data_IF_017529869200
#
_entry.id   IF_017529869200
#
_cell.length_a   1.000
_cell.length_b   1.000
_cell.length_c   1.000
_cell.angle_alpha   90.00
_cell.angle_beta   90.00
_cell.angle_gamma   90.00
#
_symmetry.space_group_name_H-M   'P 1'
#
loop_
_entity.id
_entity.type
_entity.pdbx_description
1 polymer ?
#
# COMPACT_ATOMS: atom_id res chain seq x y z
N UNK A 1 2.86 6.74 9.19
CA UNK A 1 3.23 5.54 7.92
C UNK A 1 2.34 4.27 8.35
N UNK A 2 1.59 3.67 7.29
CA UNK A 2 0.94 2.45 7.35
C UNK A 2 0.80 1.69 5.85
N UNK A 3 1.95 0.49 6.78
CA UNK A 3 1.90 -0.78 5.73
C UNK A 3 0.25 -1.84 5.43
N UNK A 4 -0.51 -1.19 4.41
CA UNK A 4 -1.43 -1.66 4.53
C UNK A 4 -1.45 -2.64 3.32
N UNK A 5 -2.52 -4.13 3.55
CA UNK A 5 -2.85 -5.50 2.90
C UNK A 5 -4.11 -4.79 2.04
N UNK A 6 -3.44 -4.45 0.88
CA UNK A 6 -4.96 -4.31 -0.28
C UNK A 6 -6.15 -5.25 -0.69
N UNK A 7 -5.36 -6.68 -0.20
CA UNK A 7 -5.63 -8.15 -0.90
C UNK A 7 -7.08 -8.01 0.19
N UNK A 8 -6.72 -8.14 1.57
CA UNK A 8 -7.17 -8.37 2.75
C UNK A 8 -8.16 -7.39 3.50
N UNK A 9 -7.71 -6.27 3.15
CA UNK A 9 -8.58 -4.65 3.55
C UNK A 9 -7.69 -4.24 5.31
N UNK A 10 -6.94 -4.87 5.68
CA UNK A 10 -6.04 -4.89 6.83
C UNK A 10 -4.81 -4.28 6.89
N UNK A 11 -4.50 -3.57 7.70
CA UNK A 11 -2.79 -2.60 8.51
C UNK A 11 -1.82 -3.75 8.75
N UNK A 12 -1.34 -3.89 8.38
CA UNK A 12 -0.10 -5.12 8.57
C UNK A 12 0.90 -4.14 9.46
N UNK A 13 1.48 -3.09 9.42
CA UNK A 13 2.25 -2.23 10.34
C UNK A 13 1.91 -0.83 10.66
N UNK A 14 2.14 -0.47 11.77
CA UNK A 14 1.48 0.82 11.58
C UNK A 14 2.89 1.68 12.21
N UNK A 15 3.56 2.94 12.26
CA UNK A 15 4.72 4.01 12.56
C UNK A 15 4.13 5.25 12.61
N UNK A 16 3.91 5.45 13.99
CA UNK A 16 4.46 6.81 14.35
C UNK A 16 5.59 7.46 14.22
N UNK A 17 6.10 8.59 13.96
CA UNK A 17 7.32 9.27 13.97
C UNK A 17 6.97 10.67 13.98
N UNK A 18 8.28 11.52 14.45
CA UNK A 18 8.17 12.98 14.14
C UNK A 18 8.15 13.27 12.89
N UNK A 19 7.77 14.35 12.63
CA UNK A 19 7.70 15.10 11.07
C UNK A 19 9.19 14.92 10.28
N UNK A 20 10.30 14.81 10.97
CA UNK A 20 11.65 15.06 10.53
C UNK A 20 11.96 13.81 10.24
N UNK A 21 11.65 12.42 10.03
CA UNK A 21 11.85 11.20 9.46
C UNK A 21 11.07 11.26 8.31
N UNK A 22 11.64 11.07 6.92
CA UNK A 22 11.32 11.01 5.82
C UNK A 22 10.34 9.68 5.56
N UNK A 23 9.80 10.10 5.06
CA UNK A 23 8.62 8.47 4.48
C UNK A 23 9.39 7.61 4.11
N UNK A 24 10.05 7.54 2.93
CA UNK A 24 11.03 6.71 2.72
C UNK A 24 11.77 5.76 3.52
N UNK A 25 12.32 6.56 4.52
CA UNK A 25 12.78 5.76 5.68
C UNK A 25 11.97 4.80 6.58
N UNK A 26 11.03 5.40 6.79
CA UNK A 26 9.60 4.04 7.50
C UNK A 26 9.33 3.13 6.41
N UNK A 27 9.04 3.48 4.90
CA UNK A 27 8.69 2.86 4.40
C UNK A 27 10.13 1.37 3.87
N UNK A 28 10.94 1.64 4.42
CA UNK A 28 12.39 1.05 4.25
C UNK A 28 12.54 0.11 5.24
N UNK A 29 11.78 0.35 6.63
CA UNK A 29 11.47 -0.03 7.74
C UNK A 29 10.48 -0.79 7.85
N UNK A 30 9.49 -1.01 7.11
CA UNK A 30 8.13 -1.77 7.06
C UNK A 30 8.67 -2.79 6.32
N UNK A 31 9.55 -2.83 5.15
CA UNK A 31 9.44 -3.44 4.53
C UNK A 31 10.78 -4.36 5.09
N UNK A 32 11.40 -4.35 6.05
CA UNK A 32 11.74 -5.46 6.76
C UNK A 32 11.65 -5.95 7.81
N UNK A 33 10.40 -5.61 7.86
CA UNK A 33 9.49 -6.31 9.06
C UNK A 33 8.35 -7.72 8.65
N UNK A 34 8.02 -6.78 7.76
CA UNK A 34 6.24 -7.35 7.29
C UNK A 34 6.20 -7.59 6.16
N UNK A 35 7.42 -7.41 5.11
CA UNK A 35 7.29 -7.35 3.60
C UNK A 35 7.77 -9.17 3.35
N UNK A 36 6.96 -10.05 2.62
CA UNK A 36 7.94 -11.42 2.27
C UNK A 36 8.40 -11.51 0.49
N UNK A 37 9.31 -12.19 0.68
CA UNK A 37 9.70 -12.44 -0.79
C UNK A 37 8.45 -13.10 -1.51
N UNK A 38 8.15 -12.65 -3.08
CA UNK A 38 7.38 -12.45 -3.88
C UNK A 38 6.00 -11.32 -3.89
N UNK A 39 6.04 -10.70 -2.40
CA UNK A 39 5.75 -9.76 -2.28
C UNK A 39 5.26 -8.91 -3.63
N UNK A 40 4.04 -8.03 -3.60
CA UNK A 40 3.73 -6.80 -4.53
C UNK A 40 3.82 -5.75 -3.40
N UNK A 41 4.90 -4.91 -3.10
CA UNK A 41 4.18 -3.59 -2.27
C UNK A 41 3.96 -2.61 -3.75
N UNK A 42 2.99 -1.55 -3.39
CA UNK A 42 2.49 -0.37 -4.15
C UNK A 42 2.91 0.72 -3.55
N UNK A 43 3.35 2.05 -4.17
CA UNK A 43 3.91 2.60 -3.38
C UNK A 43 3.09 4.20 -4.28
N UNK A 44 2.31 5.11 -3.72
CA UNK A 44 2.24 6.59 -4.33
C UNK A 44 3.61 7.09 -4.87
N UNK A 45 3.73 8.13 -5.71
CA UNK A 45 4.46 9.59 -5.80
C UNK A 45 5.44 9.81 -4.88
N UNK A 46 6.41 10.29 -5.14
CA UNK A 46 7.38 10.39 -3.56
C UNK A 46 8.45 9.10 -3.34
N UNK A 47 7.90 8.13 -3.74
CA UNK A 47 8.62 6.81 -3.12
C UNK A 47 9.62 6.56 -4.13
N UNK A 48 9.56 6.85 -5.02
CA UNK A 48 10.60 6.32 -5.90
C UNK A 48 11.79 6.78 -5.67
N UNK A 49 12.90 6.56 -5.69
CA UNK A 49 14.32 5.95 -5.08
C UNK A 49 15.11 4.93 -5.66
N UNK A 50 16.01 5.03 -5.93
CA UNK A 50 17.12 3.88 -6.38
C UNK A 50 17.45 3.40 -4.95
N UNK A 51 17.56 3.61 -4.09
CA UNK A 51 18.09 2.69 -2.70
C UNK A 51 16.62 1.68 -2.15
N UNK A 52 15.52 2.31 -1.93
CA UNK A 52 14.53 1.51 -1.70
C UNK A 52 13.99 0.68 -2.81
N UNK A 53 14.55 0.76 -4.28
CA UNK A 53 14.12 0.04 -5.41
C UNK A 53 15.20 -1.27 -5.16
N UNK A 54 16.62 -0.92 -4.78
CA UNK A 54 17.43 -1.84 -4.68
C UNK A 54 17.55 -2.50 -3.68
N UNK A 55 16.44 -1.81 -2.50
CA UNK A 55 16.44 -2.92 -1.24
C UNK A 55 15.37 -4.20 -1.35
N UNK A 56 14.57 -3.70 -2.76
CA UNK A 56 12.86 -4.61 -2.36
C UNK A 56 13.60 -5.60 -3.53
N UNK A 57 14.56 -5.48 -4.24
CA UNK A 57 14.99 -6.30 -5.47
C UNK A 57 16.05 -6.82 -5.03
N UNK A 58 16.55 -6.80 -3.71
CA UNK A 58 17.48 -7.46 -2.77
C UNK A 58 17.18 -8.88 -1.58
N UNK A 59 16.01 -7.92 -1.74
CA UNK A 59 14.77 -8.90 -0.94
C UNK A 59 13.66 -9.82 -1.59
N UNK A 60 13.92 -9.37 -2.92
CA UNK A 60 12.81 -10.65 -4.03
C UNK A 60 11.25 -10.07 -3.95
N UNK A 61 11.18 -9.04 -3.49
CA UNK A 61 10.02 -8.23 -3.40
C UNK A 61 9.72 -7.65 -4.69
N UNK A 62 8.76 -7.74 -5.19
CA UNK A 62 8.34 -6.67 -6.28
C UNK A 62 7.81 -5.56 -5.61
N UNK A 63 7.72 -4.42 -7.13
CA UNK A 63 7.27 -2.92 -6.54
C UNK A 63 6.39 -2.24 -7.79
N UNK A 64 5.37 -1.67 -7.60
CA UNK A 64 5.04 -1.08 -8.00
C UNK A 64 5.11 0.80 -7.85
N UNK A 65 5.38 1.50 -8.36
CA UNK A 65 5.68 3.22 -8.13
C UNK A 65 5.09 3.98 -8.98
N UNK A 66 4.37 4.88 -8.63
CA UNK A 66 3.83 5.57 -9.54
C UNK A 66 5.54 6.82 -9.48
N UNK A 67 5.42 7.23 -10.58
CA UNK A 67 6.52 8.15 -10.88
C UNK A 67 6.42 9.64 -11.05
N UNK A 68 7.20 10.49 -10.73
CA UNK A 68 7.46 11.85 -10.65
C UNK A 68 8.15 12.30 -11.68
N UNK A 69 6.83 13.20 -12.39
CA UNK A 69 7.50 14.19 -13.73
C UNK A 69 9.07 14.69 -13.12
N UNK A 70 9.25 14.49 -12.20
CA UNK A 70 10.31 15.38 -12.05
C UNK A 70 12.09 14.41 -12.00
N UNK A 71 11.82 13.02 -11.89
CA UNK A 71 12.44 11.92 -12.01
C UNK A 71 13.21 11.69 -12.96
N UNK A 72 14.06 11.03 -13.30
CA UNK A 72 14.94 10.25 -14.38
C UNK A 72 14.46 10.44 -15.53
N UNK A 73 15.44 11.09 -16.59
CA UNK A 73 15.24 11.43 -17.81
C UNK A 73 14.55 10.22 -19.18
N UNK A 74 14.62 9.25 -18.68
CA UNK A 74 13.73 8.27 -19.19
C UNK A 74 12.23 7.92 -19.38
N UNK A 75 11.80 8.54 -17.91
CA UNK A 75 10.36 8.81 -17.21
C UNK A 75 10.03 10.22 -17.97
N UNK A 76 11.04 11.43 -17.76
CA UNK A 76 10.13 12.34 -17.97
C UNK A 76 10.17 12.15 -20.05
N UNK A 77 10.73 11.51 -20.27
CA UNK A 77 10.02 11.35 -22.02
C UNK A 77 9.19 10.55 -22.13
N UNK A 78 8.77 10.05 -21.36
CA UNK A 78 7.64 8.94 -21.61
C UNK A 78 6.59 9.95 -21.14
N UNK A 79 6.59 10.85 -20.25
CA UNK A 79 5.37 11.78 -20.16
C UNK A 79 5.37 12.84 -20.89
N UNK A 80 6.69 13.12 -21.59
CA UNK A 80 6.62 14.24 -22.94
C UNK A 80 6.00 13.78 -24.38
N UNK A 81 5.88 12.50 -24.41
CA UNK A 81 5.88 11.73 -25.14
C UNK A 81 3.69 12.14 -24.61
N UNK A 82 3.12 11.62 -24.20
CA UNK A 82 1.58 11.83 -23.48
C UNK A 82 0.83 10.53 -24.16
N UNK A 83 1.75 9.60 -24.86
CA UNK A 83 0.98 8.31 -25.26
C UNK A 83 0.73 7.11 -24.03
N UNK A 84 -0.17 6.50 -24.22
CA UNK A 84 -0.34 5.34 -22.75
C UNK A 84 -0.45 4.07 -23.77
N UNK A 85 -0.32 2.93 -23.19
CA UNK A 85 -0.14 1.49 -23.15
C UNK A 85 1.44 1.59 -23.74
N UNK A 86 2.44 2.28 -22.97
CA UNK A 86 3.89 2.02 -23.23
C UNK A 86 4.73 1.56 -22.69
N UNK A 87 5.27 0.36 -23.13
CA UNK A 87 6.30 -0.56 -22.10
C UNK A 87 7.29 -0.20 -22.65
N UNK A 88 8.29 0.03 -21.17
CA UNK A 88 10.03 0.15 -21.51
C UNK A 88 10.82 -0.13 -20.53
N UNK A 89 11.86 -1.11 -20.76
CA UNK A 89 12.56 -1.59 -19.65
C UNK A 89 13.58 -0.77 -20.04
N UNK A 90 14.39 0.04 -18.66
CA UNK A 90 15.03 0.48 -18.85
C UNK A 90 16.18 0.06 -17.51
N UNK A 91 17.49 0.03 -17.59
CA UNK A 91 18.60 0.20 -16.34
C UNK A 91 18.90 1.19 -16.13
N UNK A 92 18.99 1.39 -14.74
CA UNK A 92 19.40 1.99 -13.70
C UNK A 92 20.52 1.58 -12.71
N UNK A 93 21.25 2.89 -12.53
CA UNK A 93 22.92 2.74 -12.56
C UNK A 93 22.55 3.49 -11.09
N UNK A 94 23.24 2.57 -10.14
CA UNK A 94 23.48 3.76 -8.50
C UNK A 94 23.89 5.40 -8.64
N UNK A 95 23.18 5.94 -8.12
CA UNK A 95 23.32 7.73 -8.07
C UNK A 95 24.78 7.84 -7.28
N UNK A 96 25.64 8.70 -7.01
CA UNK A 96 26.92 8.54 -6.17
C UNK A 96 26.22 8.62 -4.62
N UNK A 97 24.95 9.05 -4.68
CA UNK A 97 24.90 9.27 -3.18
C UNK A 97 24.24 7.85 -2.75
N UNK A 98 24.17 6.94 -3.47
CA UNK A 98 23.56 5.77 -3.24
C UNK A 98 24.68 4.43 -3.22
N UNK A 99 25.66 4.88 -3.69
CA UNK A 99 26.84 3.59 -4.28
C UNK A 99 27.33 3.35 -2.50
N UNK A 100 27.95 4.47 -2.12
CA UNK A 100 28.22 3.71 -0.50
C UNK A 100 27.60 2.70 0.38
N UNK A 101 25.98 3.31 0.56
CA UNK A 101 25.02 2.82 1.26
C UNK A 101 24.45 1.46 0.35
N UNK A 102 24.37 1.07 -0.67
CA UNK A 102 24.47 -0.16 -1.89
C UNK A 102 25.47 -1.39 -1.28
N UNK A 103 26.47 -0.71 -1.84
CA UNK A 103 28.34 -1.63 -0.86
C UNK A 103 27.65 -2.32 0.13
N UNK A 104 27.52 -1.22 1.16
CA UNK A 104 27.44 -1.12 2.82
C UNK A 104 26.45 -2.36 3.02
N UNK A 105 25.02 -2.37 2.20
CA UNK A 105 23.80 -3.18 2.28
C UNK A 105 24.27 -4.45 1.34
N UNK A 106 24.96 -4.37 0.73
CA UNK A 106 24.63 -5.67 -0.35
C UNK A 106 23.85 -5.66 -1.84
N UNK A 107 23.42 -4.40 -1.54
CA UNK A 107 22.59 -4.17 -2.91
C UNK A 107 22.81 -3.46 -3.83
N UNK A 108 22.20 -4.62 -5.51
CA UNK A 108 22.54 -3.91 -6.39
C UNK A 108 22.92 -2.97 -6.94
N UNK A 109 24.02 -2.57 -7.45
CA UNK A 109 24.39 -0.93 -7.97
C UNK A 109 24.26 -0.35 -9.24
N UNK A 110 23.19 -1.89 -10.13
CA UNK A 110 22.63 -1.49 -11.23
C UNK A 110 21.28 -2.61 -11.12
N UNK A 111 20.05 -1.59 -11.36
CA UNK A 111 19.04 -2.52 -11.85
C UNK A 111 18.16 -2.41 -12.87
N UNK A 112 17.13 -3.54 -13.14
CA UNK A 112 16.57 -3.00 -14.13
C UNK A 112 15.30 -3.08 -14.11
N UNK A 113 14.13 -1.97 -14.57
CA UNK A 113 12.83 -1.93 -14.05
C UNK A 113 12.32 -1.83 -15.46
N UNK A 114 11.07 -1.62 -15.67
CA UNK A 114 10.22 -1.56 -16.36
C UNK A 114 8.92 -0.13 -16.32
N UNK A 115 9.10 0.77 -17.29
CA UNK A 115 8.39 2.05 -17.28
C UNK A 115 6.95 1.59 -17.89
N UNK A 116 5.76 1.65 -17.35
CA UNK A 116 4.53 1.73 -18.31
C UNK A 116 3.76 3.00 -18.20
N UNK A 117 3.59 3.48 -18.99
CA UNK A 117 2.40 4.56 -19.42
C UNK A 117 0.75 3.92 -18.95
N UNK A 118 0.21 4.78 -18.26
CA UNK A 118 -1.28 4.37 -18.11
C UNK A 118 -1.73 5.43 -18.20
N UNK A 119 -3.66 5.82 -18.96
CA UNK A 119 -4.46 7.00 -18.33
C UNK A 119 -5.07 6.39 -17.70
N UNK A 120 -5.53 7.08 -16.64
CA UNK A 120 -6.45 7.76 -16.00
C UNK A 120 -7.71 7.78 -16.27
N UNK A 121 -8.56 7.57 -15.35
CA UNK A 121 -10.24 8.06 -16.21
C UNK A 121 -10.40 9.35 -16.17
N UNK A 122 -9.51 10.39 -15.26
CA UNK A 122 -9.86 11.65 -15.45
C UNK A 122 -9.28 12.15 -16.55
N UNK A 123 -8.37 11.17 -17.23
CA UNK A 123 -7.39 11.67 -18.71
C UNK A 123 -5.80 12.06 -18.41
N UNK A 124 -5.49 11.70 -17.34
CA UNK A 124 -3.98 12.58 -16.42
C UNK A 124 -3.40 10.96 -17.45
N UNK A 125 -2.21 11.47 -17.65
CA UNK A 125 -1.07 10.16 -17.92
C UNK A 125 -0.44 10.27 -17.07
N UNK A 126 -0.14 8.66 -16.45
CA UNK A 126 1.09 8.51 -14.94
C UNK A 126 1.91 7.52 -15.80
N UNK A 127 2.97 7.51 -15.20
CA UNK A 127 4.07 6.72 -15.89
C UNK A 127 4.56 6.06 -13.87
N UNK A 128 4.03 4.81 -14.23
CA UNK A 128 4.43 3.26 -13.14
C UNK A 128 6.56 2.83 -12.95
N UNK A 129 6.54 2.59 -12.56
CA UNK A 129 8.06 1.76 -12.65
C UNK A 129 7.43 0.79 -11.53
N UNK A 130 8.20 -0.58 -12.35
CA UNK A 130 7.58 -1.74 -11.83
C UNK A 130 9.48 -2.64 -11.56
N UNK A 131 9.34 -3.40 -10.81
CA UNK A 131 10.45 -4.59 -11.05
C UNK A 131 9.63 -5.89 -11.74
N UNK A 132 8.49 -5.69 -12.47
CA UNK A 132 7.34 -6.86 -13.18
C UNK A 132 8.08 -6.85 -14.45
N UNK A 133 9.28 -7.51 -15.07
CA UNK A 133 9.65 -7.02 -16.02
C UNK A 133 8.97 -7.78 -17.25
N UNK A 134 8.58 -8.97 -16.88
CA UNK A 134 7.72 -9.98 -17.92
C UNK A 134 6.62 -9.41 -18.33
N UNK A 135 6.25 -9.51 -19.98
CA UNK A 135 4.76 -8.71 -20.41
C UNK A 135 3.66 -9.73 -20.68
N UNK A 136 4.39 -10.57 -20.62
CA UNK A 136 3.12 -11.82 -21.28
C UNK A 136 2.48 -12.17 -19.90
N UNK A 137 3.60 -12.37 -18.74
CA UNK A 137 3.33 -12.67 -17.31
C UNK A 137 2.11 -11.52 -16.71
N UNK A 138 2.90 -10.43 -17.01
CA UNK A 138 1.96 -9.03 -16.54
C UNK A 138 2.05 -7.78 -17.58
N UNK A 139 1.07 -8.41 -18.23
CA UNK A 139 0.48 -7.00 -19.85
C UNK A 139 0.42 -6.13 -18.95
N UNK A 140 0.36 -5.09 -20.03
CA UNK A 140 0.67 -3.84 -19.60
C UNK A 140 -0.92 -2.95 -18.95
N UNK A 141 -1.95 -3.94 -19.59
CA UNK A 141 -3.24 -3.18 -19.91
C UNK A 141 -3.70 -3.46 -18.40
N UNK A 142 -3.06 -4.25 -17.81
CA UNK A 142 -3.44 -4.63 -15.87
C UNK A 142 -3.03 -4.01 -14.97
N UNK A 143 -1.91 -2.74 -15.56
CA UNK A 143 -1.02 -2.13 -14.40
C UNK A 143 -2.20 -0.70 -14.12
N UNK A 144 -3.04 -0.70 -14.80
CA UNK A 144 -3.79 0.69 -14.07
C UNK A 144 -4.80 0.45 -13.31
N UNK A 145 -5.60 -0.99 -13.64
CA UNK A 145 -6.36 -1.54 -12.58
C UNK A 145 -5.59 -2.37 -11.24
N UNK A 146 -4.14 -2.37 -11.80
CA UNK A 146 -3.47 -3.08 -10.37
C UNK A 146 -2.98 -1.89 -9.44
N UNK A 147 -2.61 -0.65 -10.20
CA UNK A 147 -2.30 0.56 -9.18
C UNK A 147 -3.45 1.06 -8.72
N UNK A 148 -4.79 1.46 -9.09
CA UNK A 148 -6.08 1.65 -8.64
C UNK A 148 -5.91 1.32 -7.53
N UNK A 149 -5.54 -0.38 -7.34
CA UNK A 149 -6.30 -0.96 -5.64
C UNK A 149 -5.06 0.16 -4.65
N UNK A 150 -4.74 0.65 -4.74
CA UNK A 150 -3.97 1.73 -3.75
C UNK A 150 -4.79 2.71 -3.06
N UNK A 151 -5.59 3.24 -4.11
CA UNK A 151 -6.99 3.66 -3.33
C UNK A 151 -7.18 3.31 -1.99
N UNK A 152 -7.18 1.86 -1.73
CA UNK A 152 -7.76 1.02 -0.48
C UNK A 152 -7.00 1.53 0.35
N UNK A 153 -5.80 2.14 0.35
CA UNK A 153 -5.32 2.68 1.68
C UNK A 153 -5.83 4.15 2.14
N UNK A 154 -6.34 4.90 1.13
CA UNK A 154 -7.28 6.20 1.05
C UNK A 154 -7.93 5.99 2.00
N UNK A 155 -9.13 5.15 1.94
CA UNK A 155 -10.43 4.19 2.21
C UNK A 155 -10.26 3.79 3.13
N UNK A 156 -9.03 3.43 3.91
CA UNK A 156 -8.63 3.12 4.99
C UNK A 156 -8.43 4.26 6.26
N UNK A 157 -7.51 5.19 5.54
CA UNK A 157 -7.18 6.55 6.36
C UNK A 157 -8.51 7.34 6.42
N UNK A 158 -9.13 7.53 5.46
CA UNK A 158 -10.85 8.30 5.64
C UNK A 158 -11.28 7.83 6.32
N UNK A 159 -11.30 6.27 6.93
CA UNK A 159 -12.65 5.17 7.65
C UNK A 159 -11.71 5.46 9.13
N UNK A 160 -10.59 5.55 9.52
CA UNK A 160 -9.76 5.82 10.57
C UNK A 160 -9.90 7.38 11.31
N UNK A 161 -10.16 8.30 10.39
CA UNK A 161 -10.12 9.59 10.91
C UNK A 161 -11.86 9.68 10.78
N UNK A 162 -12.79 9.49 10.03
CA UNK A 162 -13.90 9.94 9.95
C UNK A 162 -15.13 8.91 10.90
N UNK A 163 -14.67 7.50 11.54
CA UNK A 163 -15.34 7.09 12.17
C UNK A 163 -14.68 6.48 13.56
N UNK A 164 -13.43 6.64 13.56
CA UNK A 164 -12.55 6.24 14.58
C UNK A 164 -12.28 7.56 15.54
N UNK A 165 -12.30 8.23 15.21
CA UNK A 165 -12.41 10.00 15.67
C UNK A 165 -10.68 9.94 15.75
N UNK A 166 -9.48 9.71 15.06
CA UNK A 166 -8.19 9.67 14.98
C UNK A 166 -7.57 10.84 15.93
N UNK A 167 -8.57 12.05 15.42
CA UNK A 167 -8.35 12.91 15.84
C UNK A 167 -8.45 13.63 17.41
N UNK A 168 -9.29 12.61 18.08
CA UNK A 168 -9.40 12.78 19.62
C UNK A 168 -8.63 11.50 20.28
N UNK A 169 -7.17 12.11 20.35
CA UNK A 169 -6.27 11.24 21.86
C UNK A 169 -6.90 11.31 22.61
N UNK A 170 -6.84 10.25 23.60
CA UNK A 170 -6.77 10.45 25.16
C UNK A 170 -6.37 11.13 25.74
N UNK A 171 -4.78 11.39 25.14
CA UNK A 171 -3.87 12.27 26.08
C UNK A 171 -2.55 12.84 25.15
N UNK A 172 -2.23 13.54 25.49
CA UNK A 172 -0.57 14.09 24.68
C UNK A 172 0.65 13.89 24.74
N UNK A 173 0.93 12.87 25.31
CA UNK A 173 1.84 11.89 25.39
C UNK A 173 2.07 11.06 24.36
N UNK A 174 3.07 10.80 23.68
CA UNK A 174 3.42 10.02 22.20
C UNK A 174 3.06 8.71 22.54
N UNK A 175 3.31 8.16 24.13
CA UNK A 175 2.76 6.63 23.90
C UNK A 175 1.42 6.39 23.89
N UNK A 176 0.91 7.20 24.82
CA UNK A 176 -0.91 7.61 24.72
C UNK A 176 -1.56 7.31 22.96
N UNK A 177 -0.97 7.74 22.63
CA UNK A 177 -1.34 8.23 20.80
C UNK A 177 -0.68 7.40 20.37
N UNK A 178 0.59 6.75 20.49
CA UNK A 178 0.59 5.08 19.81
C UNK A 178 -0.44 4.31 20.43
N UNK A 179 -1.07 4.14 21.60
CA UNK A 179 -2.06 2.90 21.91
C UNK A 179 -3.13 3.45 21.03
N UNK A 180 -3.74 4.53 20.97
CA UNK A 180 -5.03 4.69 20.58
C UNK A 180 -4.54 4.32 18.99
N UNK A 181 -3.72 4.59 18.74
CA UNK A 181 -3.40 4.26 17.19
C UNK A 181 -3.93 2.92 17.11
N UNK A 182 -2.59 2.18 18.07
CA UNK A 182 -2.85 0.73 17.89
C UNK A 182 -4.17 -0.25 18.15
N UNK A 183 -4.96 0.52 19.21
CA UNK A 183 -6.08 0.07 19.42
C UNK A 183 -7.55 0.49 18.19
N UNK A 184 -7.18 1.35 17.19
CA UNK A 184 -7.84 1.82 16.13
C UNK A 184 -7.90 1.19 14.96
N UNK A 185 -6.25 1.05 14.82
CA UNK A 185 -5.63 -0.03 13.71
C UNK A 185 -6.87 -1.39 14.39
N UNK A 186 -6.45 -2.17 15.29
CA UNK A 186 -6.74 -3.32 16.31
C UNK A 186 -8.41 -3.73 15.55
N UNK A 187 -9.32 -2.37 16.35
CA UNK A 187 -10.42 -2.78 15.96
C UNK A 187 -10.83 -2.45 14.19
N UNK A 188 -10.39 -1.95 13.64
CA UNK A 188 -10.83 -1.63 12.50
C UNK A 188 -10.20 -3.16 11.51
N UNK A 189 -8.85 -4.07 11.88
CA UNK A 189 -8.95 -5.30 11.71
C UNK A 189 -9.90 -6.39 11.94
N UNK A 190 -10.21 -6.21 13.16
CA UNK A 190 -11.22 -7.03 13.85
C UNK A 190 -12.78 -7.08 12.50
N UNK A 191 -13.14 -5.58 12.72
CA UNK A 191 -14.06 -5.12 11.84
C UNK A 191 -14.07 -6.26 10.61
N UNK A 192 -12.89 -5.91 9.56
CA UNK A 192 -12.20 -6.32 8.36
C UNK A 192 -12.64 -8.09 8.60
N UNK A 193 -11.83 -8.62 9.61
CA UNK A 193 -11.90 -10.19 9.56
C UNK A 193 -13.89 -10.19 9.55
N UNK A 194 -14.39 -9.64 10.61
CA UNK A 194 -15.58 -10.24 10.80
C UNK A 194 -16.37 -9.91 9.75
N UNK A 195 -16.47 -9.28 8.88
CA UNK A 195 -17.12 -9.09 8.02
C UNK A 195 -16.57 -9.44 6.81
N UNK A 196 -15.34 -9.92 6.36
CA UNK A 196 -15.40 -10.75 5.64
C UNK A 196 -15.97 -12.66 5.67
N UNK A 197 -16.16 -12.73 6.57
CA UNK A 197 -17.28 -13.84 7.24
C UNK A 197 -18.31 -14.20 7.20
N UNK A 198 -18.60 -12.37 7.49
CA UNK A 198 -20.12 -12.06 7.45
C UNK A 198 -21.01 -11.83 6.18
N UNK A 199 -19.92 -11.46 4.98
CA UNK A 199 -20.11 -11.67 3.70
C UNK A 199 -20.30 -12.23 2.95
N UNK A 200 -19.55 -13.97 3.33
CA UNK A 200 -19.74 -14.97 2.77
C UNK A 200 -21.41 -15.26 3.33
N UNK A 201 -21.82 -15.34 4.19
CA UNK A 201 -22.67 -15.68 4.61
C UNK A 201 -24.17 -14.90 4.34
N UNK A 202 -23.65 -13.40 4.00
CA UNK A 202 -24.67 -12.64 3.32
C UNK A 202 -25.37 -13.01 1.73
N UNK A 203 -23.84 -13.30 1.08
CA UNK A 203 -23.89 -13.45 -0.35
C UNK A 203 -24.83 -14.97 -0.33
N UNK A 204 -24.42 -16.01 -0.10
CA UNK A 204 -25.36 -17.45 0.43
C UNK A 204 -26.46 -16.72 0.45
N UNK A 205 -27.32 -15.82 1.83
CA UNK A 205 -28.81 -15.56 1.96
C UNK A 205 -29.51 -14.90 0.40
N UNK A 206 -28.42 -14.14 -0.10
CA UNK A 206 -29.38 -13.20 -1.29
C UNK A 206 -29.09 -13.41 -2.27
N UNK A 207 -28.71 -14.47 -2.55
CA UNK A 207 -28.61 -14.63 -3.88
C UNK A 207 -29.59 -14.29 -4.92
N UNK A 208 -30.78 -14.46 -4.40
CA UNK A 208 -32.00 -14.08 -5.29
C UNK A 208 -32.10 -12.76 -5.47
N UNK A 209 -31.35 -11.67 -4.62
CA UNK A 209 -31.75 -10.29 -5.04
C UNK A 209 -30.99 -9.87 -6.01
N UNK A 210 -31.30 -9.40 -7.12
CA UNK A 210 -30.80 -8.54 -8.36
C UNK A 210 -29.51 -7.48 -7.98
N UNK A 211 -29.69 -7.12 -6.34
CA UNK A 211 -28.96 -6.39 -6.29
C UNK A 211 -27.97 -6.88 -5.16
N UNK A 212 -26.59 -6.75 -5.14
CA UNK A 212 -25.69 -6.85 -4.65
C UNK A 212 -25.46 -6.44 -3.02
N UNK A 213 -25.67 -7.37 -1.45
CA UNK A 213 -25.99 -6.59 -0.56
C UNK A 213 -24.75 -6.31 0.05
N UNK A 214 -24.43 -5.60 0.93
CA UNK A 214 -23.06 -4.79 1.47
C UNK A 214 -23.43 -5.06 3.08
N UNK A 215 -22.77 -5.18 3.86
CA UNK A 215 -22.76 -4.84 5.49
C UNK A 215 -22.35 -3.83 5.56
N UNK A 216 -23.50 -2.44 6.62
CA UNK A 216 -23.30 -2.05 6.69
C UNK A 216 -22.12 -1.60 7.76
N UNK A 217 -20.72 -1.00 7.45
CA UNK A 217 -19.44 -0.73 8.51
C UNK A 217 -19.81 -0.11 9.36
N UNK A 218 -20.94 0.95 9.43
CA UNK A 218 -20.72 2.20 10.62
C UNK A 218 -21.12 0.98 11.92
N UNK A 219 -22.71 0.11 11.56
CA UNK A 219 -23.29 -0.82 12.10
C UNK A 219 -22.03 -1.97 12.70
N UNK A 220 -21.66 -2.35 12.04
CA UNK A 220 -20.35 -3.42 12.27
C UNK A 220 -19.57 -3.03 12.99
N UNK A 221 -19.25 -1.22 13.27
CA UNK A 221 -17.94 -1.20 14.01
C UNK A 221 -18.47 -0.55 15.35
N UNK A 222 -19.45 -0.27 15.59
CA UNK A 222 -20.15 -0.08 16.67
C UNK A 222 -20.58 -1.55 17.22
N UNK A 223 -20.78 -2.36 16.93
CA UNK A 223 -21.42 -3.78 16.89
C UNK A 223 -20.23 -4.30 17.78
N UNK A 224 -18.41 -4.13 16.83
CA UNK A 224 -17.55 -4.70 17.52
C UNK A 224 -17.13 -4.17 18.87
N UNK A 225 -16.97 -2.87 18.74
CA UNK A 225 -16.93 -1.80 19.31
C UNK A 225 -17.70 -2.18 20.64
N UNK A 226 -18.77 -2.40 21.06
CA UNK A 226 -19.76 -2.95 22.47
C UNK A 226 -19.26 -4.07 22.87
N UNK A 227 -19.09 -4.98 21.68
CA UNK A 227 -18.79 -7.25 22.18
C UNK A 227 -17.80 -7.00 21.92
N UNK A 228 -16.71 -6.34 21.70
CA UNK A 228 -15.11 -6.42 21.74
C UNK A 228 -14.53 -7.27 23.07
N UNK A 229 -15.25 -7.66 24.25
CA UNK A 229 -14.59 -8.74 25.13
C UNK A 229 -15.45 -9.59 24.88
N UNK A 230 -16.68 -9.72 24.86
CA UNK A 230 -17.50 -11.29 24.19
C UNK A 230 -16.50 -11.58 22.95
N UNK A 231 -16.43 -11.08 22.07
CA UNK A 231 -15.50 -11.66 20.77
C UNK A 231 -13.96 -12.01 21.23
N UNK A 232 -13.35 -11.30 22.22
CA UNK A 232 -11.97 -11.94 22.40
C UNK A 232 -12.43 -13.61 23.16
N UNK A 233 -13.07 -13.48 24.19
CA UNK A 233 -13.12 -14.34 25.37
C UNK A 233 -13.90 -15.90 23.90
N UNK A 234 -14.69 -15.62 23.67
CA UNK A 234 -15.19 -16.66 22.37
C UNK A 234 -14.17 -16.72 20.87
N UNK A 235 -13.06 -16.37 21.15
CA UNK A 235 -11.97 -16.35 20.45
C UNK A 235 -10.78 -17.28 20.86
N UNK A 236 -10.61 -17.25 22.19
CA UNK A 236 -10.02 -17.81 22.89
C UNK A 236 -10.31 -19.41 23.41
N UNK A 237 -11.59 -19.48 23.30
CA UNK A 237 -12.29 -21.08 23.24
C UNK A 237 -12.64 -21.92 22.44
#
# INVERSE_FOLDING_TARGET
>A
SVLYDLANQMALDTSLVSSEQGERQLASAHLKLQVNEGDLVVFDRGYEGYLLMAQMLSQKVCFLIRGSRRSFGALQALFRQDKAGVSKRVKLTAPKEARATCQKEGWPLEITIRLITVRLSTGELEVLVTSLLDEDLYPTREFARLYWKRWGQETFFARIKGRLDLENFSGKCTNVIEQDIAALVFLSNMETVLLSRGNERLQERTVHRKAKVKPNRSVSLHTVKMHLFDLLVCLGS
#
